data_IF_590017215853
#
_entry.id   IF_590017215853
#
_cell.length_a   1.000
_cell.length_b   1.000
_cell.length_c   1.000
_cell.angle_alpha   90.00
_cell.angle_beta   90.00
_cell.angle_gamma   90.00
#
_symmetry.space_group_name_H-M   'P 1'
#
loop_
_entity.id
_entity.type
_entity.pdbx_description
1 polymer ?
#
# COMPACT_ATOMS: atom_id res chain seq x y z
N UNK A 1 -28.90 -7.11 -13.04
CA UNK A 1 -27.72 -8.01 -14.27
C UNK A 1 -26.87 -8.16 -13.13
N UNK A 2 -26.24 -9.16 -13.61
CA UNK A 2 -25.13 -10.23 -13.41
C UNK A 2 -23.92 -9.31 -13.75
N UNK A 3 -22.40 -9.54 -13.33
CA UNK A 3 -21.38 -9.18 -13.87
C UNK A 3 -20.48 -10.31 -13.38
N UNK A 4 -19.65 -10.99 -14.23
CA UNK A 4 -18.64 -11.89 -14.19
C UNK A 4 -17.22 -11.40 -13.34
N UNK A 5 -16.95 -11.96 -12.47
CA UNK A 5 -15.48 -11.84 -11.98
C UNK A 5 -14.79 -10.76 -13.10
N UNK A 6 -14.55 -11.31 -13.96
CA UNK A 6 -13.49 -10.73 -15.00
C UNK A 6 -14.04 -9.36 -15.04
N UNK A 7 -14.91 -8.78 -15.18
CA UNK A 7 -15.79 -7.42 -15.56
C UNK A 7 -15.42 -6.74 -14.72
N UNK A 8 -15.73 -6.97 -13.58
CA UNK A 8 -15.51 -6.40 -11.88
C UNK A 8 -14.17 -5.95 -11.90
N UNK A 9 -13.58 -7.04 -11.82
CA UNK A 9 -11.73 -6.60 -11.68
C UNK A 9 -11.46 -6.17 -12.38
N UNK A 10 -11.74 -6.38 -13.19
CA UNK A 10 -11.03 -5.43 -14.92
C UNK A 10 -11.40 -4.21 -14.21
N UNK A 11 -12.55 -3.38 -14.18
CA UNK A 11 -12.94 -2.44 -14.03
C UNK A 11 -12.43 -1.89 -12.92
N UNK A 12 -12.41 -2.60 -11.75
CA UNK A 12 -11.47 -1.75 -10.60
C UNK A 12 -9.68 -1.80 -11.05
N UNK A 13 -9.47 -2.43 -11.42
CA UNK A 13 -8.23 -2.08 -11.73
C UNK A 13 -7.81 -1.24 -12.88
N UNK A 14 -8.53 -0.92 -13.95
CA UNK A 14 -9.06 0.53 -15.06
C UNK A 14 -9.01 1.68 -13.98
N UNK A 15 -9.95 2.00 -13.21
CA UNK A 15 -10.15 2.58 -11.98
C UNK A 15 -9.37 3.09 -11.33
N UNK A 16 -8.15 2.30 -10.57
CA UNK A 16 -7.21 2.46 -10.01
C UNK A 16 -5.78 3.10 -11.38
N UNK A 17 -5.57 2.85 -12.70
CA UNK A 17 -4.82 3.25 -13.69
C UNK A 17 -5.21 4.77 -14.13
N UNK A 18 -6.50 4.93 -14.30
CA UNK A 18 -7.16 6.16 -14.40
C UNK A 18 -7.20 7.46 -13.79
N UNK A 19 -7.29 6.77 -12.20
CA UNK A 19 -6.69 7.76 -11.08
C UNK A 19 -5.75 7.59 -10.45
N UNK A 20 -4.65 6.52 -10.97
CA UNK A 20 -3.37 6.87 -10.72
C UNK A 20 -3.33 6.21 -9.13
N UNK A 21 -4.37 5.22 -9.19
CA UNK A 21 -4.24 4.49 -7.61
C UNK A 21 -5.56 4.90 -6.96
N UNK A 22 -5.44 4.21 -6.22
CA UNK A 22 -6.97 4.52 -4.88
C UNK A 22 -7.54 5.43 -4.65
N UNK A 23 -8.78 5.95 -4.99
CA UNK A 23 -9.50 6.99 -4.50
C UNK A 23 -10.47 6.84 -3.89
N UNK A 24 -10.71 6.60 -2.52
CA UNK A 24 -11.68 6.39 -1.69
C UNK A 24 -13.08 7.53 -1.94
N UNK A 25 -12.62 8.38 -1.90
CA UNK A 25 -13.96 9.90 -1.80
C UNK A 25 -13.66 10.52 -2.73
N UNK A 26 -14.83 11.21 -3.26
CA UNK A 26 -14.43 12.24 -5.00
C UNK A 26 -13.43 13.15 -4.29
N UNK A 27 -12.13 13.52 -4.69
CA UNK A 27 -11.37 15.04 -4.86
C UNK A 27 -11.98 16.13 -5.70
N UNK A 28 -11.92 17.04 -5.28
CA UNK A 28 -12.62 18.44 -5.13
C UNK A 28 -11.53 19.42 -4.93
N UNK A 29 -11.59 20.47 -5.94
CA UNK A 29 -10.80 21.27 -5.62
C UNK A 29 -10.86 22.55 -7.34
N UNK A 30 -10.31 23.63 -6.88
CA UNK A 30 -10.37 24.79 -7.86
C UNK A 30 -10.81 24.67 -9.43
N UNK A 31 -11.74 25.33 -9.95
CA UNK A 31 -11.54 25.61 -11.25
C UNK A 31 -11.32 26.72 -11.69
N UNK A 32 -10.86 27.31 -12.95
CA UNK A 32 -10.29 28.84 -13.05
C UNK A 32 -11.76 29.59 -13.05
N UNK A 33 -12.85 29.17 -12.72
CA UNK A 33 -14.41 30.00 -12.85
C UNK A 33 -14.25 30.35 -10.98
N UNK A 34 -13.84 30.05 -10.28
CA UNK A 34 -13.42 29.85 -8.89
C UNK A 34 -14.59 28.99 -7.85
N UNK A 35 -15.46 27.74 -8.89
CA UNK A 35 -15.98 26.71 -8.42
C UNK A 35 -15.32 26.13 -8.29
N UNK A 36 -15.85 24.94 -7.37
CA UNK A 36 -15.07 23.49 -6.59
C UNK A 36 -15.33 22.79 -8.14
N UNK A 37 -14.77 21.80 -8.75
CA UNK A 37 -14.71 21.19 -9.71
C UNK A 37 -14.42 19.44 -9.35
N UNK A 38 -14.84 18.50 -9.14
CA UNK A 38 -14.73 17.33 -9.58
C UNK A 38 -13.59 16.49 -9.92
N UNK A 39 -12.24 16.30 -9.31
CA UNK A 39 -10.99 16.38 -9.84
C UNK A 39 -10.77 14.63 -10.56
N UNK A 40 -11.06 13.95 -9.15
CA UNK A 40 -11.24 12.78 -9.34
C UNK A 40 -12.46 12.18 -8.87
N UNK A 41 -12.97 11.43 -9.70
CA UNK A 41 -14.35 10.38 -9.18
C UNK A 41 -13.63 8.72 -8.07
N UNK A 42 -14.74 9.09 -6.67
CA UNK A 42 -14.27 7.59 -5.85
C UNK A 42 -14.06 6.47 -7.08
N UNK A 43 -12.86 5.80 -6.54
CA UNK A 43 -12.77 4.41 -7.52
C UNK A 43 -14.28 2.90 -7.57
N UNK A 44 -14.82 3.20 -6.36
CA UNK A 44 -15.54 2.66 -6.39
C UNK A 44 -16.90 3.24 -7.03
N UNK A 45 -17.26 3.96 -7.37
CA UNK A 45 -17.93 4.62 -8.11
C UNK A 45 -18.34 4.77 -9.14
N UNK A 46 -16.66 4.81 -9.94
CA UNK A 46 -16.57 4.20 -11.38
C UNK A 46 -16.83 3.00 -11.64
N UNK A 47 -16.38 1.93 -10.53
CA UNK A 47 -16.62 0.80 -10.99
C UNK A 47 -18.13 0.51 -11.28
N UNK A 48 -18.95 1.08 -10.15
CA UNK A 48 -20.31 1.05 -10.14
C UNK A 48 -21.07 1.57 -11.48
N UNK A 49 -20.70 2.40 -11.64
CA UNK A 49 -21.47 3.41 -12.89
C UNK A 49 -20.72 2.66 -14.24
N UNK A 50 -20.05 2.27 -14.22
CA UNK A 50 -19.42 1.27 -15.38
C UNK A 50 -20.16 -0.06 -16.07
N UNK A 51 -20.19 -0.53 -14.49
CA UNK A 51 -21.44 -2.07 -14.35
C UNK A 51 -22.46 -1.71 -15.00
N UNK A 52 -23.47 -0.50 -13.73
CA UNK A 52 -24.58 -0.34 -14.35
C UNK A 52 -24.75 0.14 -16.01
N UNK A 53 -24.29 1.09 -16.16
CA UNK A 53 -23.98 1.71 -17.64
C UNK A 53 -23.42 0.44 -18.67
N UNK A 54 -23.06 -0.80 -18.26
CA UNK A 54 -22.52 -1.59 -19.20
C UNK A 54 -21.47 -1.06 -20.64
N UNK A 55 -20.81 -0.22 -19.88
CA UNK A 55 -19.80 0.36 -20.86
C UNK A 55 -18.56 -0.01 -19.95
N UNK A 56 -17.54 -1.09 -20.91
CA UNK A 56 -16.16 -1.76 -20.44
C UNK A 56 -15.08 -0.39 -21.54
N UNK A 57 -15.65 0.29 -22.80
CA UNK A 57 -14.94 0.83 -23.21
C UNK A 57 -13.68 1.25 -22.39
N UNK A 58 -13.54 1.66 -21.31
CA UNK A 58 -12.04 2.20 -20.18
C UNK A 58 -11.42 0.98 -19.58
N UNK A 59 -12.11 -0.13 -20.07
CA UNK A 59 -11.53 -0.88 -19.46
C UNK A 59 -10.74 -1.93 -20.46
N UNK A 60 -9.28 -2.27 -20.58
CA UNK A 60 -8.13 -2.92 -21.39
C UNK A 60 -8.28 -4.35 -20.92
N UNK A 61 -7.94 -5.09 -22.16
CA UNK A 61 -7.44 -6.15 -21.85
C UNK A 61 -6.76 -6.94 -20.78
N UNK A 62 -5.63 -5.71 -20.40
CA UNK A 62 -4.46 -5.24 -19.90
C UNK A 62 -4.82 -5.16 -18.45
N UNK A 63 -6.34 -4.83 -17.86
CA UNK A 63 -6.79 -4.36 -17.05
C UNK A 63 -7.54 -5.64 -16.53
N UNK A 64 -8.02 -6.71 -17.38
CA UNK A 64 -8.79 -7.85 -17.08
C UNK A 64 -7.55 -8.70 -16.76
N UNK A 65 -6.34 -8.80 -17.30
CA UNK A 65 -5.48 -9.56 -16.91
C UNK A 65 -4.75 -9.47 -15.41
N UNK A 66 -4.73 -8.33 -14.96
CA UNK A 66 -4.01 -8.09 -13.56
C UNK A 66 -5.41 -8.13 -12.60
N UNK A 67 -6.50 -7.80 -13.00
CA UNK A 67 -7.97 -8.00 -12.35
C UNK A 67 -7.67 -9.98 -11.96
N UNK A 68 -7.27 -10.62 -12.80
CA UNK A 68 -6.92 -12.46 -12.42
C UNK A 68 -5.76 -12.32 -11.56
N UNK A 69 -5.22 -11.52 -12.03
CA UNK A 69 -3.80 -11.61 -11.29
C UNK A 69 -3.58 -11.33 -9.43
N UNK A 70 -4.89 -10.43 -9.12
CA UNK A 70 -4.89 -9.40 -7.95
C UNK A 70 -6.32 -10.70 -7.29
N UNK A 71 -7.03 -10.89 -8.35
CA UNK A 71 -8.00 -11.80 -7.70
C UNK A 71 -7.18 -12.84 -7.34
N UNK A 72 -6.23 -13.73 -8.18
CA UNK A 72 -5.53 -14.58 -7.49
C UNK A 72 -4.67 -14.74 -6.33
N UNK A 73 -4.39 -13.39 -6.04
CA UNK A 73 -3.24 -12.95 -5.03
C UNK A 73 -4.08 -13.12 -3.98
N UNK A 74 -5.47 -13.05 -3.96
CA UNK A 74 -6.46 -12.49 -2.40
C UNK A 74 -6.56 -14.06 -2.39
N UNK A 75 -7.21 -14.80 -3.77
CA UNK A 75 -7.73 -16.37 -2.86
C UNK A 75 -6.40 -16.96 -2.53
N UNK A 76 -4.94 -16.62 -2.63
CA UNK A 76 -3.87 -16.98 -1.71
C UNK A 76 -4.18 -16.75 -0.14
N UNK A 77 -5.43 -15.89 0.39
CA UNK A 77 -5.12 -15.75 1.75
C UNK A 77 -6.16 -16.85 2.40
N UNK A 78 -6.69 -18.51 1.37
CA UNK A 78 -7.15 -19.40 2.21
C UNK A 78 -6.61 -19.88 3.06
N UNK A 79 -5.06 -20.14 2.86
CA UNK A 79 -3.89 -20.50 3.74
C UNK A 79 -3.78 -19.25 5.25
N UNK A 80 -3.90 -18.40 5.07
CA UNK A 80 -4.26 -17.47 6.42
C UNK A 80 -5.47 -17.98 6.99
N UNK A 81 -6.58 -17.95 6.06
CA UNK A 81 -7.79 -18.26 7.09
C UNK A 81 -7.68 -19.52 7.77
N UNK A 82 -7.57 -20.46 7.04
CA UNK A 82 -7.26 -22.18 7.41
C UNK A 82 -6.46 -22.53 8.97
N UNK A 83 -5.38 -21.56 8.82
CA UNK A 83 -4.24 -21.09 10.36
C UNK A 83 -5.17 -20.20 11.32
N UNK A 84 -5.67 -19.44 10.91
CA UNK A 84 -6.41 -18.90 12.34
C UNK A 84 -5.55 -17.52 12.00
N UNK A 85 -4.74 -17.08 11.25
CA UNK A 85 -4.23 -15.31 11.17
C UNK A 85 -4.39 -14.76 10.04
N UNK A 86 -6.15 -14.75 9.68
CA UNK A 86 -6.13 -13.89 8.96
C UNK A 86 -7.48 -12.60 9.90
N UNK A 87 -7.00 -11.36 9.32
CA UNK A 87 -7.58 -10.14 9.52
C UNK A 87 -9.09 -9.90 8.89
N UNK A 88 -10.18 -9.61 9.32
CA UNK A 88 -11.65 -9.05 8.96
C UNK A 88 -11.22 -8.15 7.68
N UNK A 89 -10.44 -7.53 7.41
CA UNK A 89 -10.29 -6.96 6.10
C UNK A 89 -9.94 -7.96 5.08
N UNK A 90 -8.72 -9.14 5.75
CA UNK A 90 -8.46 -10.13 4.41
C UNK A 90 -9.34 -11.19 4.09
N UNK A 91 -9.87 -11.94 4.94
CA UNK A 91 -11.69 -12.18 5.17
C UNK A 91 -12.53 -12.04 4.28
N UNK A 92 -12.79 -10.68 3.99
CA UNK A 92 -13.91 -9.92 3.19
C UNK A 92 -13.35 -9.92 1.93
N UNK A 93 -11.80 -9.72 1.35
CA UNK A 93 -11.19 -10.09 0.21
C UNK A 93 -10.93 -11.08 -0.28
N UNK A 94 -10.77 -12.26 0.58
CA UNK A 94 -10.34 -13.57 0.17
C UNK A 94 -11.90 -13.73 -0.53
N UNK A 95 -13.25 -13.83 0.51
CA UNK A 95 -14.27 -13.72 0.35
C UNK A 95 -15.00 -13.05 -1.23
N UNK A 96 -14.48 -11.84 -1.52
CA UNK A 96 -15.05 -11.74 -3.16
C UNK A 96 -13.84 -12.11 -3.95
N UNK A 97 -12.47 -12.42 -3.88
CA UNK A 97 -11.37 -13.39 -4.45
C UNK A 97 -12.80 -14.53 -4.99
N UNK A 98 -13.10 -15.31 -4.30
CA UNK A 98 -13.99 -16.23 -4.61
C UNK A 98 -15.54 -16.29 -5.32
N UNK A 99 -15.44 -15.00 -5.33
CA UNK A 99 -17.00 -14.98 -6.06
C UNK A 99 -16.55 -14.67 -7.78
N UNK A 100 -17.57 -15.64 -8.03
CA UNK A 100 -17.40 -15.74 -10.00
C UNK A 100 -18.65 -14.77 -10.32
N UNK A 101 -19.30 -14.23 -9.73
CA UNK A 101 -20.84 -13.09 -10.32
C UNK A 101 -20.66 -12.28 -9.78
N UNK A 102 -20.91 -11.35 -9.95
CA UNK A 102 -21.59 -10.25 -8.93
C UNK A 102 -22.95 -9.41 -9.35
N UNK A 103 -23.72 -9.44 -8.43
CA UNK A 103 -24.98 -8.73 -8.32
C UNK A 103 -25.26 -7.44 -8.88
N UNK A 104 -24.41 -6.35 -8.97
CA UNK A 104 -23.69 -5.16 -8.91
C UNK A 104 -24.81 -4.65 -8.18
N UNK A 105 -25.45 -4.98 -7.19
CA UNK A 105 -26.24 -4.00 -6.15
C UNK A 105 -25.60 -3.71 -4.42
N UNK A 106 -24.32 -4.47 -4.26
CA UNK A 106 -23.82 -4.28 -3.05
C UNK A 106 -22.79 -3.49 -2.71
N UNK A 107 -23.08 -2.22 -2.84
CA UNK A 107 -21.69 -0.95 -2.53
C UNK A 107 -20.94 -1.39 -1.53
N UNK A 108 -20.71 -2.33 -0.78
CA UNK A 108 -19.62 -2.90 0.27
C UNK A 108 -18.95 -3.77 -0.95
N UNK A 109 -19.10 -4.42 -1.96
CA UNK A 109 -18.44 -5.36 -2.83
C UNK A 109 -17.95 -4.38 -3.22
N UNK A 110 -17.83 -3.52 -3.96
CA UNK A 110 -17.62 -2.55 -5.35
C UNK A 110 -16.47 -1.57 -4.31
N UNK A 111 -16.88 -1.17 -3.20
CA UNK A 111 -15.90 -0.20 -1.90
C UNK A 111 -14.92 -1.64 -1.91
N UNK A 112 -14.84 -2.60 -1.19
CA UNK A 112 -13.74 -3.33 -0.92
C UNK A 112 -13.06 -3.71 -2.45
N UNK A 113 -13.60 -4.42 -3.54
CA UNK A 113 -12.74 -4.78 -4.52
C UNK A 113 -11.96 -3.53 -5.25
N UNK A 114 -12.41 -1.94 -5.03
CA UNK A 114 -11.89 -0.78 -5.07
C UNK A 114 -10.64 -0.78 -4.82
N UNK A 115 -10.39 -1.02 -3.45
CA UNK A 115 -9.05 -0.81 -2.85
C UNK A 115 -8.54 -1.82 -3.16
N UNK A 116 -8.33 -3.47 -3.54
CA UNK A 116 -7.90 -4.63 -3.81
C UNK A 116 -7.02 -4.20 -4.67
N UNK A 117 -6.64 -3.09 -5.62
CA UNK A 117 -5.63 -3.54 -6.45
C UNK A 117 -4.50 -2.57 -5.62
N UNK A 118 -4.62 -1.32 -5.09
CA UNK A 118 -3.59 -0.80 -4.23
C UNK A 118 -3.45 -1.71 -2.80
N UNK A 119 -4.60 -2.78 -1.92
CA UNK A 119 -4.63 -3.45 -1.18
C UNK A 119 -3.02 -4.64 -1.69
N UNK A 120 -3.19 -4.73 -2.55
CA UNK A 120 -2.16 -5.64 -3.04
C UNK A 120 -0.75 -5.29 -3.37
N UNK A 121 -0.71 -4.24 -4.09
CA UNK A 121 0.78 -3.29 -4.16
C UNK A 121 1.22 -3.20 -2.37
N UNK A 122 0.37 -2.60 -1.73
CA UNK A 122 1.08 -2.55 -0.54
C UNK A 122 1.73 -4.17 0.18
N UNK A 123 0.81 -5.03 0.33
CA UNK A 123 1.19 -5.89 0.74
C UNK A 123 2.60 -7.13 0.02
N UNK A 124 2.16 -6.83 -1.07
CA UNK A 124 4.01 -7.11 -2.07
C UNK A 124 4.87 -6.24 -1.72
N UNK A 125 5.06 -5.40 -1.69
CA UNK A 125 6.25 -4.29 -1.12
C UNK A 125 6.07 -4.47 0.36
N UNK A 126 5.21 -4.73 1.05
CA UNK A 126 5.75 -4.88 2.87
C UNK A 126 6.74 -6.24 2.68
N UNK A 127 6.18 -7.44 2.04
CA UNK A 127 6.72 -8.82 2.03
C UNK A 127 8.73 -8.33 1.20
N UNK A 128 8.55 -7.86 0.22
CA UNK A 128 9.64 -7.47 -0.35
C UNK A 128 10.92 -6.95 0.60
N UNK A 129 10.13 -5.77 1.08
CA UNK A 129 10.83 -5.06 2.68
C UNK A 129 11.23 -6.18 3.64
N UNK A 130 10.66 -6.74 4.05
CA UNK A 130 10.49 -7.85 5.34
C UNK A 130 11.41 -9.17 4.63
N UNK A 131 11.52 -9.29 3.26
CA UNK A 131 12.86 -10.37 2.73
C UNK A 131 14.21 -9.46 2.65
N UNK A 132 13.97 -8.60 2.36
CA UNK A 132 15.01 -6.74 2.06
C UNK A 132 15.75 -7.62 3.56
N UNK A 133 15.21 -6.80 4.72
CA UNK A 133 15.57 -6.77 6.06
C UNK A 133 16.45 -8.15 6.30
N UNK A 134 15.61 -9.03 6.19
CA UNK A 134 15.83 -10.36 6.65
C UNK A 134 17.37 -10.77 5.61
N UNK A 135 17.52 -10.80 4.80
CA UNK A 135 18.73 -11.15 3.98
C UNK A 135 19.90 -10.06 3.84
N UNK A 136 19.73 -8.91 4.68
CA UNK A 136 20.20 -7.97 4.70
C UNK A 136 21.78 -7.70 6.27
N UNK A 137 22.67 -7.91 6.18
CA UNK A 137 23.48 -7.97 7.58
C UNK A 137 23.19 -6.98 8.60
N UNK A 138 23.36 -6.86 10.00
CA UNK A 138 23.07 -6.53 10.89
C UNK A 138 23.93 -5.26 10.84
N UNK A 139 23.50 -3.57 11.49
CA UNK A 139 24.89 -3.42 11.21
C UNK A 139 25.89 -3.16 12.29
N UNK A 140 27.09 -3.04 12.47
CA UNK A 140 28.51 -3.22 13.14
C UNK A 140 28.63 -1.93 13.79
N UNK A 141 28.54 -2.41 14.95
CA UNK A 141 28.92 -1.66 16.45
C UNK A 141 27.78 -2.07 17.52
N UNK A 142 28.02 -1.57 19.03
CA UNK A 142 27.54 -1.80 20.20
C UNK A 142 26.38 -0.50 20.49
N UNK A 143 25.52 -0.89 21.17
CA UNK A 143 24.17 -0.03 21.86
C UNK A 143 25.20 1.02 22.23
N UNK A 144 24.83 2.39 21.68
CA UNK A 144 25.41 3.66 22.29
C UNK A 144 26.31 3.98 21.30
N UNK A 145 26.91 2.99 20.38
CA UNK A 145 28.09 3.76 20.07
C UNK A 145 27.40 4.67 18.58
N UNK A 146 27.88 5.62 18.41
CA UNK A 146 27.71 7.18 16.70
C UNK A 146 28.22 6.62 15.72
N UNK A 147 26.92 6.64 14.86
CA UNK A 147 27.61 6.35 13.97
C UNK A 147 26.70 7.65 12.75
N UNK A 148 27.45 7.13 11.46
CA UNK A 148 27.08 8.83 10.83
C UNK A 148 27.17 8.21 9.14
N UNK A 149 26.56 8.54 8.29
CA UNK A 149 26.69 7.88 7.24
C UNK A 149 25.36 8.18 6.02
N UNK A 150 25.33 8.15 5.03
CA UNK A 150 24.32 8.49 3.82
C UNK A 150 23.33 7.30 4.25
N UNK A 151 22.01 7.79 4.26
CA UNK A 151 20.78 6.55 4.24
C UNK A 151 19.84 6.80 2.63
N UNK A 152 19.15 5.86 2.02
CA UNK A 152 18.32 5.72 1.51
C UNK A 152 16.87 5.47 2.66
N UNK A 153 15.85 6.15 2.36
CA UNK A 153 14.66 6.21 3.15
C UNK A 153 14.02 5.17 2.07
N UNK A 154 13.59 4.42 2.95
CA UNK A 154 13.03 2.99 1.99
C UNK A 154 11.13 3.26 2.81
N UNK A 155 11.08 3.41 3.79
CA UNK A 155 9.67 3.54 4.50
C UNK A 155 9.71 4.67 5.08
N UNK A 156 8.58 5.99 5.03
CA UNK A 156 8.38 7.00 6.03
C UNK A 156 6.33 6.78 6.58
N UNK A 157 6.14 6.73 7.39
CA UNK A 157 5.04 6.88 7.60
C UNK A 157 4.83 7.85 9.12
N UNK A 158 4.14 8.42 8.88
CA UNK A 158 2.99 9.05 10.54
C UNK A 158 2.46 8.21 11.52
N UNK A 159 2.97 8.04 12.55
CA UNK A 159 2.38 7.75 13.48
C UNK A 159 1.21 8.32 14.49
N UNK A 160 0.07 8.54 14.81
CA UNK A 160 -0.88 9.68 15.07
C UNK A 160 -0.57 9.59 16.97
N UNK A 161 -0.17 7.77 18.03
CA UNK A 161 0.20 8.11 18.93
C UNK A 161 1.51 8.57 19.20
N UNK A 162 2.33 8.68 18.06
CA UNK A 162 4.36 9.21 18.56
C UNK A 162 3.81 10.79 18.57
N UNK A 163 3.09 11.49 17.02
CA UNK A 163 3.32 12.36 16.67
C UNK A 163 4.59 12.83 15.89
N UNK A 164 4.69 11.34 15.24
CA UNK A 164 6.24 11.61 14.42
C UNK A 164 6.01 10.24 13.40
N UNK A 165 7.07 10.60 12.95
CA UNK A 165 7.18 9.69 11.51
C UNK A 165 8.38 8.57 11.73
N UNK A 166 7.56 7.37 11.81
CA UNK A 166 8.79 6.36 11.73
C UNK A 166 9.45 5.65 10.31
N UNK A 167 11.13 5.82 10.56
CA UNK A 167 11.43 6.04 9.21
C UNK A 167 12.03 4.80 9.33
N UNK A 168 12.02 4.08 8.16
CA UNK A 168 13.01 2.44 7.61
C UNK A 168 13.92 3.11 6.61
N UNK A 169 15.07 3.11 6.75
CA UNK A 169 16.22 3.20 5.86
C UNK A 169 16.92 2.14 5.28
N UNK A 170 17.73 2.15 4.16
CA UNK A 170 19.12 1.59 4.24
C UNK A 170 20.46 2.04 4.72
N UNK A 171 21.34 1.83 5.78
CA UNK A 171 22.46 2.70 5.90
C UNK A 171 23.38 1.37 5.06
N UNK A 172 24.10 1.27 4.20
CA UNK A 172 24.91 0.40 3.64
C UNK A 172 24.10 -0.85 2.94
N UNK A 173 24.41 -2.19 3.62
CA UNK A 173 23.96 -3.41 3.36
C UNK A 173 23.15 -3.02 4.51
N UNK A 174 22.42 -2.80 5.76
CA UNK A 174 22.19 -2.62 6.92
C UNK A 174 20.69 -1.78 6.62
N UNK A 175 19.78 -2.69 7.46
CA UNK A 175 18.37 -1.75 7.83
C UNK A 175 18.73 -0.78 8.96
N UNK A 176 18.17 -0.20 9.32
CA UNK A 176 17.85 1.20 10.55
C UNK A 176 16.58 1.22 10.58
N UNK A 177 15.64 1.83 11.43
CA UNK A 177 14.76 2.36 12.01
C UNK A 177 14.84 3.32 13.60
N UNK A 178 13.88 4.47 12.75
CA UNK A 178 13.92 5.44 14.30
C UNK A 178 12.91 6.51 13.69
N UNK A 179 12.45 7.22 14.86
CA UNK A 179 11.67 8.22 14.85
C UNK A 179 11.74 9.41 14.37
N UNK A 180 11.55 10.11 13.82
CA UNK A 180 11.88 11.75 13.43
C UNK A 180 10.89 12.69 13.31
N UNK A 181 10.75 14.02 13.47
CA UNK A 181 9.71 14.36 13.71
C UNK A 181 9.16 15.19 12.32
N UNK A 182 9.43 15.23 11.09
CA UNK A 182 9.52 15.64 9.67
C UNK A 182 9.18 13.92 9.02
N UNK A 183 8.64 14.00 7.55
CA UNK A 183 9.05 12.96 6.69
C UNK A 183 10.54 12.87 6.18
N UNK A 184 10.54 12.28 5.79
CA UNK A 184 11.84 11.95 5.13
C UNK A 184 12.11 11.25 3.91
N UNK A 185 12.20 11.22 2.84
CA UNK A 185 12.34 10.33 1.89
C UNK A 185 13.75 10.37 0.89
N UNK A 186 13.93 9.92 0.16
CA UNK A 186 15.42 10.06 -1.03
C UNK A 186 16.36 9.53 -0.26
N UNK A 187 17.49 9.66 -0.26
CA UNK A 187 18.71 9.86 0.26
C UNK A 187 18.94 11.02 1.42
N UNK A 188 19.52 10.76 2.56
CA UNK A 188 19.59 11.61 3.64
C UNK A 188 20.96 11.64 4.49
N UNK A 189 21.80 12.30 4.52
CA UNK A 189 23.01 12.05 5.69
C UNK A 189 22.68 12.28 7.05
N UNK A 190 23.12 11.37 7.91
CA UNK A 190 22.67 11.15 9.16
C UNK A 190 23.99 11.35 10.21
N UNK A 191 23.68 11.19 11.24
CA UNK A 191 24.21 10.94 12.28
C UNK A 191 23.20 10.63 13.68
N UNK A 192 23.75 9.28 14.28
CA UNK A 192 22.74 8.96 15.45
C UNK A 192 23.70 8.30 16.38
N UNK A 193 23.05 7.52 17.03
CA UNK A 193 23.04 6.65 18.09
C UNK A 193 22.56 5.14 18.26
N UNK A 194 23.17 3.81 17.95
CA UNK A 194 22.88 2.80 18.03
C UNK A 194 22.14 2.74 19.42
N UNK A 195 20.31 2.47 19.26
CA UNK A 195 19.49 2.14 20.22
C UNK A 195 19.54 1.02 20.84
N UNK A 196 19.21 -0.24 19.66
CA UNK A 196 18.85 -1.42 19.58
C UNK A 196 19.35 -2.14 18.55
N UNK A 197 18.93 -2.95 18.61
CA UNK A 197 19.48 -4.78 17.60
C UNK A 197 18.54 -5.04 17.96
N UNK A 198 17.46 -5.70 16.78
CA UNK A 198 16.84 -6.45 16.31
C UNK A 198 17.25 -7.89 15.81
N UNK A 199 16.35 -8.79 16.17
CA UNK A 199 16.78 -10.17 15.76
C UNK A 199 15.98 -10.35 14.08
N UNK A 200 15.80 -9.67 13.66
CA UNK A 200 15.47 -9.53 12.51
C UNK A 200 16.39 -8.62 11.28
N UNK A 201 17.51 -8.51 11.96
CA UNK A 201 18.23 -7.67 11.39
C UNK A 201 18.57 -6.54 11.02
N UNK A 202 16.64 -5.63 11.86
CA UNK A 202 17.01 -4.77 12.06
C UNK A 202 18.19 -3.87 13.21
N UNK A 203 18.16 -2.55 12.94
CA UNK A 203 19.24 -1.49 13.93
C UNK A 203 18.26 -0.44 14.51
N UNK A 204 18.13 -0.05 15.45
CA UNK A 204 16.79 0.47 15.67
C UNK A 204 18.11 1.96 16.13
N UNK A 205 18.24 3.52 16.16
CA UNK A 205 18.60 4.45 15.92
C UNK A 205 18.15 5.30 16.51
N UNK A 206 18.76 6.30 17.93
CA UNK A 206 17.74 7.82 18.47
C UNK A 206 19.31 8.34 18.33
N UNK A 207 18.67 9.64 18.94
CA UNK A 207 19.17 11.09 19.06
C UNK A 207 19.67 11.42 17.23
N UNK A 208 18.87 11.20 16.43
CA UNK A 208 19.01 11.29 14.97
C UNK A 208 19.09 12.63 14.41
N UNK A 209 19.98 12.87 13.67
CA UNK A 209 20.69 14.62 13.30
C UNK A 209 20.33 14.59 11.84
N UNK A 210 19.95 15.31 11.07
CA UNK A 210 20.29 15.38 9.26
C UNK A 210 21.67 16.23 9.70
N UNK A 211 22.71 16.27 9.05
CA UNK A 211 23.62 16.64 8.04
C UNK A 211 23.39 17.30 6.85
N UNK A 212 23.35 18.54 6.88
CA UNK A 212 23.07 19.45 5.64
C UNK A 212 23.64 19.43 4.76
#
# INVERSE_FOLDING_TARGET
>A
MQFTADQVWGAAIAADRINGGYVKEALWGPSDSGEDRKIKEANKIMVKDWLRANNFSLITAADIDKGRETRHFFNGFLLKELSGKINDFERQALKIAQMEEFTGRNMLEFAIISCLPAAMIREQSKKELTSDIRNSTQLQGSVGDKIQGDITVVKSYYSQDYAKFRITARLSDAFVDFWFGKELTGNVSIKAKIKSQRGDNTTQLNYVKILG
#
